data_IF_198898741479
#
_entry.id   IF_198898741479
#
_cell.length_a   1.000
_cell.length_b   1.000
_cell.length_c   1.000
_cell.angle_alpha   90.00
_cell.angle_beta   90.00
_cell.angle_gamma   90.00
#
_symmetry.space_group_name_H-M   'P 1'
#
loop_
_entity.id
_entity.type
_entity.pdbx_description
1 polymer ?
#
# COMPACT_ATOMS: atom_id res chain seq x y z
N UNK A 1 -10.53 6.29 -7.07
CA UNK A 1 -8.93 7.15 -6.86
C UNK A 1 -8.34 6.62 -8.15
N UNK A 2 -7.71 7.13 -8.62
CA UNK A 2 -6.54 6.23 -9.39
C UNK A 2 -4.97 6.00 -8.74
N UNK A 3 -4.40 5.22 -9.24
CA UNK A 3 -3.57 4.19 -8.01
C UNK A 3 -2.43 5.43 -7.90
N UNK A 4 -2.13 6.65 -8.86
CA UNK A 4 -0.92 7.59 -8.66
C UNK A 4 -1.93 8.36 -7.57
N UNK A 5 -2.80 8.86 -7.34
CA UNK A 5 -3.56 9.41 -6.24
C UNK A 5 -3.59 8.86 -5.02
N UNK A 6 -3.04 7.54 -5.09
CA UNK A 6 -2.88 6.92 -3.77
C UNK A 6 -1.66 6.51 -3.52
N UNK A 7 -0.72 6.77 -4.67
CA UNK A 7 0.88 6.98 -4.14
C UNK A 7 0.95 8.12 -3.37
N UNK A 8 0.47 9.20 -4.41
CA UNK A 8 0.48 10.00 -3.84
C UNK A 8 -0.04 10.44 -1.86
N UNK A 9 -1.02 9.90 -1.68
CA UNK A 9 -1.36 9.89 -0.09
C UNK A 9 -0.06 8.57 0.72
N UNK A 10 0.34 7.88 -0.25
CA UNK A 10 1.28 7.27 0.79
C UNK A 10 2.35 8.07 0.84
N UNK A 11 3.52 9.27 -0.37
CA UNK A 11 4.31 9.63 -0.08
C UNK A 11 3.81 10.86 0.58
N UNK A 12 2.71 11.22 0.92
CA UNK A 12 2.43 12.33 2.11
C UNK A 12 2.58 11.49 3.37
N UNK A 13 2.12 10.46 3.85
CA UNK A 13 2.00 9.89 4.85
C UNK A 13 3.29 9.20 5.16
N UNK A 14 3.91 8.76 4.78
CA UNK A 14 4.79 8.16 4.99
C UNK A 14 6.36 8.44 4.14
N UNK A 15 6.88 9.95 4.33
CA UNK A 15 7.83 10.17 3.49
C UNK A 15 9.19 9.40 4.16
N UNK A 16 9.27 8.97 5.44
CA UNK A 16 10.49 8.09 5.34
C UNK A 16 10.22 6.82 4.84
N UNK A 17 9.33 6.07 4.37
CA UNK A 17 9.19 4.38 2.83
C UNK A 17 8.36 4.88 2.25
N UNK A 18 8.89 6.56 1.64
CA UNK A 18 8.72 6.86 -0.17
C UNK A 18 10.10 7.26 -0.22
N UNK A 19 10.40 7.94 -2.09
CA UNK A 19 11.46 8.83 -2.21
C UNK A 19 11.78 7.51 -2.87
N UNK A 20 13.64 7.54 -2.56
CA UNK A 20 14.57 6.63 -2.74
C UNK A 20 14.74 5.10 -2.05
N UNK A 21 13.76 4.80 -1.50
CA UNK A 21 13.37 3.95 -1.09
C UNK A 21 12.60 2.99 -1.55
N UNK A 22 11.42 3.40 -2.10
CA UNK A 22 10.86 2.55 -3.37
C UNK A 22 12.07 2.65 -4.31
N UNK A 23 11.48 1.01 -4.73
CA UNK A 23 12.27 0.61 -6.27
C UNK A 23 11.06 0.43 -7.30
N UNK A 24 10.25 0.15 -7.18
CA UNK A 24 9.20 0.09 -7.76
C UNK A 24 7.39 -0.01 -7.10
N UNK A 25 6.21 -0.07 -7.53
CA UNK A 25 4.94 0.25 -7.13
C UNK A 25 4.41 -0.13 -8.15
N UNK A 26 3.20 -1.02 -7.76
CA UNK A 26 2.37 -1.80 -8.82
C UNK A 26 0.32 -0.88 -8.21
N UNK A 27 -0.20 -1.55 -9.26
CA UNK A 27 -1.78 -1.27 -8.72
C UNK A 27 -2.53 -2.75 -8.00
N UNK A 28 -2.46 -2.40 -7.03
CA UNK A 28 -3.36 -3.85 -5.95
C UNK A 28 -4.61 -3.25 -5.95
N UNK A 29 -5.20 -4.37 -6.91
CA UNK A 29 -6.93 -3.74 -6.84
C UNK A 29 -7.46 -2.34 -6.68
N UNK A 30 -8.58 -2.74 -6.01
CA UNK A 30 -9.53 -0.75 -5.71
C UNK A 30 -8.69 -0.37 -5.00
N UNK A 31 -8.28 0.99 -4.81
CA UNK A 31 -7.82 1.72 -4.54
C UNK A 31 -6.53 1.69 -3.46
N UNK A 32 -5.99 0.54 -3.91
CA UNK A 32 -4.91 -0.11 -2.85
C UNK A 32 -3.86 -0.07 -4.18
N UNK A 33 -2.16 0.45 -3.71
CA UNK A 33 -1.02 -0.24 -4.13
C UNK A 33 0.06 -0.60 -3.32
N UNK A 34 0.82 -2.13 -4.28
CA UNK A 34 2.14 -2.77 -3.79
C UNK A 34 2.74 -2.19 -3.91
N UNK A 35 3.85 -1.60 -2.91
CA UNK A 35 5.15 -0.70 -3.03
C UNK A 35 6.32 -2.49 -2.74
N UNK A 36 7.25 -1.72 -3.52
CA UNK A 36 8.89 -2.72 -3.27
C UNK A 36 9.70 -1.96 -2.61
N UNK A 37 10.24 -1.90 -1.85
CA UNK A 37 11.24 -1.16 -1.22
C UNK A 37 12.51 -1.98 -1.82
N UNK A 38 13.53 -1.02 -2.06
CA UNK A 38 15.07 -1.47 -2.85
C UNK A 38 15.63 -2.52 -1.66
N UNK A 39 15.39 -2.69 -0.44
CA UNK A 39 15.67 -3.82 0.55
C UNK A 39 14.78 -4.95 0.37
N UNK A 40 14.24 -4.95 -0.38
CA UNK A 40 13.50 -6.44 -1.10
C UNK A 40 11.95 -6.14 -0.42
N UNK A 41 11.95 -5.41 0.72
CA UNK A 41 10.54 -5.44 1.44
C UNK A 41 9.85 -4.91 0.66
N UNK A 42 8.45 -6.08 1.21
CA UNK A 42 7.06 -5.14 0.47
C UNK A 42 5.83 -4.88 1.24
N UNK A 43 4.88 -3.99 0.57
CA UNK A 43 4.08 -3.47 1.57
C UNK A 43 3.00 -3.40 0.72
N UNK A 44 1.45 -3.45 1.50
CA UNK A 44 0.38 -2.95 0.59
C UNK A 44 -0.31 -2.03 1.40
N UNK A 45 -0.33 -0.71 0.45
CA UNK A 45 -1.31 0.49 1.03
C UNK A 45 -2.17 0.62 0.10
N UNK A 46 -3.44 0.67 1.55
CA UNK A 46 -4.72 0.84 1.07
C UNK A 46 -5.39 2.23 1.59
N UNK A 47 -6.33 3.02 0.51
CA UNK A 47 -6.16 4.03 1.32
C UNK A 47 -8.10 4.72 0.53
N UNK A 48 -8.47 4.52 1.39
CA UNK A 48 -10.01 4.80 1.24
C UNK A 48 -10.53 6.47 1.47
N UNK A 49 -10.15 6.78 2.66
CA UNK A 49 -10.00 8.60 2.69
C UNK A 49 -9.02 8.58 3.87
N UNK A 50 -9.17 10.04 4.09
CA UNK A 50 -8.04 10.28 5.49
C UNK A 50 -8.41 9.50 6.70
N UNK A 51 -9.31 9.29 7.20
CA UNK A 51 -9.72 8.31 8.33
C UNK A 51 -9.98 6.53 7.99
N UNK A 52 -9.89 6.28 6.78
CA UNK A 52 -9.72 4.90 6.44
C UNK A 52 -8.78 4.36 5.60
N UNK A 53 -7.78 4.24 6.13
CA UNK A 53 -6.82 3.54 4.81
C UNK A 53 -6.17 2.59 5.85
N UNK A 54 -5.19 1.34 5.51
CA UNK A 54 -4.60 0.42 6.31
C UNK A 54 -2.88 0.28 5.28
N UNK A 55 -1.88 -0.02 6.16
CA UNK A 55 -0.53 0.12 5.66
C UNK A 55 -0.29 -1.39 6.08
N UNK A 56 0.30 -2.11 5.58
CA UNK A 56 0.55 -3.73 5.99
C UNK A 56 1.50 -4.73 5.26
N UNK A 57 2.16 -5.33 5.76
CA UNK A 57 2.67 -6.64 4.92
C UNK A 57 1.80 -7.53 3.89
N UNK A 58 2.63 -7.88 2.66
CA UNK A 58 2.05 -8.69 2.22
C UNK A 58 1.44 -9.91 2.71
N UNK A 59 1.62 -10.41 3.77
CA UNK A 59 1.31 -11.88 4.82
C UNK A 59 -0.03 -11.71 5.57
N UNK A 60 0.17 -10.11 6.01
CA UNK A 60 -0.60 -9.94 6.80
C UNK A 60 -2.15 -9.83 5.87
N UNK A 61 -1.87 -8.36 4.72
CA UNK A 61 -2.80 -8.48 3.80
C UNK A 61 -3.55 -9.42 3.16
N UNK A 62 -2.80 -10.88 2.88
CA UNK A 62 -3.38 -12.02 2.58
C UNK A 62 -4.09 -12.76 3.69
N UNK A 63 -3.29 -12.50 4.82
CA UNK A 63 -4.37 -13.23 5.49
C UNK A 63 -5.65 -12.47 5.79
N UNK A 64 -5.84 -11.45 5.79
CA UNK A 64 -6.92 -10.23 6.28
C UNK A 64 -8.00 -10.58 4.86
N UNK A 65 -7.95 -11.33 3.43
CA UNK A 65 -8.66 -11.49 2.33
C UNK A 65 -8.97 -13.03 2.74
N UNK A 66 -8.36 -13.59 3.59
CA UNK A 66 -9.12 -15.48 4.24
C UNK A 66 -9.98 -15.39 4.77
N UNK A 67 -10.00 -14.23 5.59
CA UNK A 67 -11.19 -13.56 7.06
C UNK A 67 -12.49 -13.39 5.97
N UNK A 68 -12.69 -12.73 4.95
CA UNK A 68 -13.38 -12.37 4.25
C UNK A 68 -14.53 -12.92 3.69
N UNK A 69 -14.37 -14.72 3.45
CA UNK A 69 -15.10 -15.36 3.84
C UNK A 69 -16.62 -15.26 4.88
N UNK A 70 -17.17 -14.77 5.39
CA UNK A 70 -18.31 -15.14 5.89
C UNK A 70 -19.57 -14.29 5.60
#
# INVERSE_FOLDING_TARGET
MSHSEVMKWFELYFPDYSGDRIDMWFPNGRNSIRIRQKNGQEFIFTYHSQKDWKFETITSFLNGMKGGKK
#
